data_IF_086516306382
#
_entry.id   IF_086516306382
#
_cell.length_a   1.000
_cell.length_b   1.000
_cell.length_c   1.000
_cell.angle_alpha   90.00
_cell.angle_beta   90.00
_cell.angle_gamma   90.00
#
_symmetry.space_group_name_H-M   'P 1'
#
loop_
_entity.id
_entity.type
_entity.pdbx_description
1 polymer ?
#
# COMPACT_ATOMS: atom_id res chain seq x y z
N UNK A 1 -4.81 3.85 -2.29
CA UNK A 1 -3.43 3.25 -2.42
C UNK A 1 -2.42 2.96 -1.50
N UNK A 2 -2.41 1.67 -1.49
CA UNK A 2 -1.21 1.60 0.19
C UNK A 2 0.46 0.86 -0.44
N UNK A 3 1.32 1.11 -0.19
CA UNK A 3 2.45 1.23 0.20
C UNK A 3 2.39 -0.66 0.22
N UNK A 4 3.75 -1.33 0.08
CA UNK A 4 3.75 -2.71 1.29
C UNK A 4 3.69 -2.80 2.51
N UNK A 5 4.44 -2.00 2.91
CA UNK A 5 4.74 -1.58 4.28
C UNK A 5 3.32 -0.84 5.00
N UNK A 6 2.19 0.28 4.64
CA UNK A 6 1.37 -0.12 5.12
C UNK A 6 0.30 -1.32 4.79
N UNK A 7 0.63 -2.61 4.16
CA UNK A 7 -0.57 -3.35 3.72
C UNK A 7 0.41 -4.32 5.29
N UNK A 8 1.48 -4.21 5.08
CA UNK A 8 2.22 -4.94 6.53
C UNK A 8 1.40 -4.42 7.89
N UNK A 9 1.53 -2.89 8.03
CA UNK A 9 1.15 -2.76 9.55
C UNK A 9 -0.37 -2.94 9.47
N UNK A 10 -0.89 -2.71 8.31
CA UNK A 10 -2.58 -3.21 8.54
C UNK A 10 -2.87 -4.73 8.68
N UNK A 11 -1.66 -5.73 8.02
CA UNK A 11 -2.37 -6.99 7.60
C UNK A 11 -1.53 -8.06 8.93
N UNK A 12 -0.55 -7.24 9.16
CA UNK A 12 0.65 -8.74 9.81
C UNK A 12 1.06 -7.80 11.36
N UNK A 13 1.19 -6.63 11.44
CA UNK A 13 1.51 -5.94 12.71
C UNK A 13 0.07 -5.04 13.30
N UNK A 14 -0.55 -5.07 12.32
CA UNK A 14 -1.64 -4.89 13.41
C UNK A 14 -1.50 -3.26 14.42
N UNK A 15 -0.90 -2.25 13.19
CA UNK A 15 -0.39 -1.22 14.48
C UNK A 15 -1.50 -0.02 14.39
N UNK A 16 -1.64 0.05 15.60
CA UNK A 16 -2.34 1.17 16.32
C UNK A 16 -2.34 2.46 15.70
N UNK A 17 -1.29 3.01 15.11
CA UNK A 17 -1.44 3.86 13.73
C UNK A 17 -2.24 3.53 12.39
N UNK A 18 -2.48 2.91 12.22
CA UNK A 18 -3.32 2.16 11.03
C UNK A 18 -4.52 2.07 11.30
N UNK A 19 -5.27 2.12 12.87
CA UNK A 19 -6.72 1.77 13.06
C UNK A 19 -7.66 2.48 12.34
N UNK A 20 -7.76 3.85 12.06
CA UNK A 20 -9.06 4.62 11.02
C UNK A 20 -8.54 4.02 9.87
N UNK A 21 -7.25 3.60 8.92
CA UNK A 21 -7.12 3.29 7.95
C UNK A 21 -7.84 1.81 7.47
N UNK A 22 -7.75 0.86 8.59
CA UNK A 22 -8.54 -0.48 8.65
C UNK A 22 -9.50 -0.17 8.58
N UNK A 23 -10.57 0.52 9.15
CA UNK A 23 -11.62 0.94 9.42
C UNK A 23 -12.13 1.09 7.79
N UNK A 24 -11.40 2.06 7.11
CA UNK A 24 -11.91 3.00 6.18
C UNK A 24 -11.55 1.60 4.84
N UNK A 25 -10.18 0.58 4.87
CA UNK A 25 -10.47 -0.59 4.06
C UNK A 25 -11.22 -1.36 4.14
N UNK A 26 -11.89 -1.76 5.12
CA UNK A 26 -13.00 -2.84 5.70
C UNK A 26 -14.44 -2.15 4.97
N UNK A 27 -14.18 -0.78 4.92
CA UNK A 27 -15.96 -0.28 4.79
C UNK A 27 -15.90 -0.02 3.23
N UNK A 28 -14.60 0.26 2.58
CA UNK A 28 -14.65 0.65 1.59
C UNK A 28 -13.73 -0.92 0.14
N UNK A 29 -14.34 -1.44 0.73
CA UNK A 29 -13.79 -3.02 -0.23
C UNK A 29 -13.93 -3.30 -1.72
N UNK A 30 -12.82 -2.75 -2.17
CA UNK A 30 -13.01 -2.81 -3.81
C UNK A 30 -12.37 -1.27 -4.04
N UNK A 31 -12.52 -0.23 -3.34
CA UNK A 31 -11.59 1.15 -3.97
C UNK A 31 -10.39 1.55 -3.68
N UNK A 32 -9.79 0.60 -2.65
CA UNK A 32 -8.31 0.26 -3.08
C UNK A 32 -8.05 -0.70 -3.63
N UNK A 33 -7.12 0.29 -4.98
CA UNK A 33 -5.90 -0.36 -5.94
C UNK A 33 -4.66 -0.37 -5.54
N UNK A 34 -4.72 -1.54 -6.42
CA UNK A 34 -3.42 -2.82 -6.55
C UNK A 34 -2.78 -3.22 -7.65
N UNK A 35 -1.42 -2.94 -8.13
CA UNK A 35 -1.11 -4.06 -9.12
C UNK A 35 -0.86 -5.47 -9.03
N UNK A 36 -0.71 -6.30 -9.76
CA UNK A 36 -0.26 -7.81 -9.49
C UNK A 36 1.20 -7.53 -9.32
N UNK A 37 1.96 -6.85 -9.93
CA UNK A 37 3.57 -6.43 -9.32
C UNK A 37 3.46 -6.20 -8.11
N UNK A 38 3.19 -5.46 -7.14
CA UNK A 38 2.18 -5.37 -6.20
C UNK A 38 1.78 -5.86 -5.16
N UNK A 39 1.29 -7.40 -5.22
CA UNK A 39 0.24 -8.34 -4.66
C UNK A 39 1.84 -8.92 -4.72
N UNK A 40 2.30 -9.58 -5.79
CA UNK A 40 3.62 -10.18 -5.75
C UNK A 40 5.08 -10.09 -4.80
N UNK A 41 5.43 -8.73 -4.52
CA UNK A 41 5.87 -8.42 -3.73
C UNK A 41 5.91 -8.22 -2.10
N UNK A 42 3.96 -8.56 -2.32
CA UNK A 42 3.71 -8.64 -0.68
C UNK A 42 4.05 -10.23 -0.57
N UNK A 43 3.25 -11.17 -1.25
CA UNK A 43 4.37 -12.72 -1.11
C UNK A 43 5.38 -12.63 -1.06
N UNK A 44 6.37 -12.26 -1.52
CA UNK A 44 7.63 -12.56 -1.28
C UNK A 44 8.49 -11.86 0.27
N UNK A 45 7.49 -10.75 0.53
CA UNK A 45 7.45 -10.32 1.61
C UNK A 45 7.34 -10.70 2.84
N UNK A 46 6.46 -11.67 2.54
CA UNK A 46 5.54 -12.59 3.69
C UNK A 46 6.24 -13.52 4.15
N UNK A 47 7.19 -13.99 2.67
CA UNK A 47 7.85 -15.40 3.12
C UNK A 47 9.41 -14.81 3.76
N UNK A 48 9.83 -13.66 3.89
CA UNK A 48 11.11 -13.07 4.99
C UNK A 48 11.06 -13.90 5.86
N UNK A 49 12.23 -14.21 6.36
CA UNK A 49 12.24 -14.69 7.41
C UNK A 49 11.29 -14.11 9.13
N UNK A 50 12.00 -12.88 9.13
CA UNK A 50 11.44 -12.42 10.04
C UNK A 50 10.38 -12.32 9.67
N UNK A 51 9.28 -11.83 8.99
CA UNK A 51 8.17 -11.52 8.74
C UNK A 51 7.12 -13.13 8.91
N UNK A 52 8.15 -14.00 8.45
CA UNK A 52 7.31 -15.55 8.28
C UNK A 52 7.55 -16.19 10.01
N UNK A 53 8.43 -15.84 10.85
CA UNK A 53 8.64 -15.77 12.25
C UNK A 53 7.24 -15.11 12.98
N UNK A 54 7.40 -14.04 12.78
CA UNK A 54 6.54 -13.17 13.37
C UNK A 54 4.71 -14.06 12.93
N UNK A 55 4.46 -14.34 11.89
CA UNK A 55 3.06 -14.77 11.47
C UNK A 55 3.31 -16.48 12.29
N UNK A 56 4.17 -16.76 12.40
CA UNK A 56 4.01 -18.01 12.98
C UNK A 56 3.40 -18.04 14.72
N UNK A 57 4.54 -16.71 15.00
CA UNK A 57 4.13 -16.57 17.20
C UNK A 57 2.74 -16.19 16.78
N UNK A 58 2.18 -15.95 16.02
CA UNK A 58 0.61 -15.07 15.90
C UNK A 58 -0.25 -16.11 15.43
N UNK A 59 0.64 -17.41 15.03
CA UNK A 59 -0.42 -18.50 14.87
C UNK A 59 -1.68 -18.13 13.34
N UNK A 60 -0.67 -17.63 12.30
CA UNK A 60 -1.62 -16.63 11.57
C UNK A 60 -0.87 -16.97 10.13
N UNK A 61 -1.21 -17.82 9.15
CA UNK A 61 -0.94 -18.31 8.37
C UNK A 61 -0.66 -17.19 7.29
N UNK A 62 0.67 -17.07 5.74
CA UNK A 62 0.62 -16.26 5.02
C UNK A 62 -0.70 -15.54 4.09
N UNK A 63 -1.01 -17.08 4.13
CA UNK A 63 -2.30 -17.29 3.29
C UNK A 63 -3.66 -16.06 3.53
N UNK A 64 -3.74 -16.21 4.87
CA UNK A 64 -5.10 -15.59 5.61
C UNK A 64 -4.51 -13.77 5.49
N UNK A 65 -3.46 -13.25 5.86
CA UNK A 65 -3.09 -12.15 5.01
C UNK A 65 -3.15 -11.88 3.68
N UNK A 66 -2.96 -12.62 2.88
CA UNK A 66 -3.02 -12.31 1.49
C UNK A 66 -4.69 -12.41 1.30
N UNK A 67 -5.19 -13.29 1.46
CA UNK A 67 -6.78 -13.27 1.67
C UNK A 67 -7.46 -11.94 1.97
N UNK A 68 -7.03 -11.27 3.49
CA UNK A 68 -7.38 -10.34 3.67
C UNK A 68 -7.09 -8.71 2.68
N UNK A 69 -6.01 -9.39 2.43
CA UNK A 69 -5.27 -8.30 1.43
C UNK A 69 -6.39 -7.89 0.28
N UNK A 70 -6.40 -8.92 -0.72
CA UNK A 70 -7.15 -9.37 -1.81
C UNK A 70 -8.79 -8.68 -1.64
N UNK A 71 -9.70 -9.32 -0.58
CA UNK A 71 -10.61 -8.52 0.03
C UNK A 71 -10.95 -7.55 -0.28
N UNK A 72 -10.25 -6.80 0.41
CA UNK A 72 -10.01 -5.18 0.78
C UNK A 72 -9.25 -4.27 -0.99
N UNK A 73 -8.94 -5.14 -1.58
CA UNK A 73 -7.73 -4.56 -3.16
C UNK A 73 -8.65 -4.61 -4.04
N UNK A 74 -8.44 -4.50 -5.24
CA UNK A 74 -8.94 -4.62 -6.21
C UNK A 74 -7.65 -4.46 -7.22
N UNK A 75 -7.45 -5.34 -7.74
CA UNK A 75 -6.60 -5.38 -9.19
C UNK A 75 -6.70 -4.61 -10.22
N UNK A 76 -5.89 -3.67 -10.57
CA UNK A 76 -5.90 -3.26 -11.90
C UNK A 76 -4.66 -3.24 -12.80
N UNK A 77 -4.40 -3.26 -13.91
CA UNK A 77 -3.35 -3.40 -15.10
C UNK A 77 -1.90 -2.37 -14.34
N UNK A 78 -0.78 -2.65 -14.95
CA UNK A 78 0.31 -1.88 -14.43
C UNK A 78 -0.18 -0.13 -15.41
N UNK A 79 0.50 0.81 -14.43
CA UNK A 79 0.61 2.24 -15.06
C UNK A 79 1.31 2.12 -15.68
N UNK A 80 0.98 3.06 -17.16
CA UNK A 80 2.56 3.76 -17.52
C UNK A 80 3.15 4.72 -16.69
N UNK A 81 4.86 4.58 -16.89
CA UNK A 81 5.22 5.60 -16.21
C UNK A 81 5.02 7.11 -15.83
N UNK A 82 4.95 7.55 -15.16
CA UNK A 82 5.02 9.18 -14.79
C UNK A 82 5.68 10.10 -14.98
N UNK A 83 5.13 10.91 -14.83
CA UNK A 83 5.97 12.56 -15.52
C UNK A 83 7.54 12.61 -14.32
N UNK A 84 7.20 12.06 -12.85
CA UNK A 84 8.06 12.07 -11.86
C UNK A 84 8.47 10.68 -11.48
N UNK A 85 9.81 10.75 -11.46
CA UNK A 85 10.84 9.09 -10.82
C UNK A 85 10.99 9.37 -9.29
N UNK A 86 10.70 8.98 -8.77
CA UNK A 86 10.80 8.32 -7.42
C UNK A 86 12.60 7.98 -7.53
N UNK A 87 13.42 8.23 -6.53
CA UNK A 87 14.65 7.90 -5.91
C UNK A 87 14.82 6.18 -6.19
N UNK A 88 13.86 5.69 -5.11
CA UNK A 88 14.34 4.51 -5.16
C UNK A 88 13.20 3.99 -6.47
N UNK A 89 13.94 2.73 -7.05
CA UNK A 89 13.38 2.51 -8.07
C UNK A 89 12.18 1.07 -8.23
N UNK A 90 12.47 0.73 -6.48
CA UNK A 90 11.00 -0.05 -6.18
C UNK A 90 9.93 0.61 -5.86
N UNK A 91 10.09 1.54 -5.58
CA UNK A 91 8.70 2.25 -5.37
C UNK A 91 8.23 3.23 -6.38
N UNK A 92 8.86 3.20 -7.62
CA UNK A 92 7.94 3.87 -8.80
C UNK A 92 7.03 3.09 -9.16
N UNK A 93 6.22 2.06 -9.13
CA UNK A 93 4.96 1.31 -9.10
C UNK A 93 3.88 1.83 -8.32
N UNK A 94 4.43 2.43 -7.14
CA UNK A 94 3.40 3.29 -6.06
C UNK A 94 2.82 4.29 -6.90
N UNK A 95 4.13 5.35 -7.22
CA UNK A 95 3.97 6.48 -8.05
C UNK A 95 3.54 6.06 -9.14
N UNK A 96 3.44 5.17 -10.24
CA UNK A 96 2.89 5.37 -11.58
C UNK A 96 1.34 5.24 -11.53
N UNK A 97 0.84 3.98 -10.55
CA UNK A 97 -0.31 3.72 -10.29
C UNK A 97 -1.27 4.90 -9.49
N UNK A 98 -0.53 5.54 -8.54
CA UNK A 98 -1.13 7.05 -8.16
C UNK A 98 -1.55 8.05 -9.01
N UNK A 99 -0.61 8.20 -9.89
CA UNK A 99 -0.57 9.06 -11.37
C UNK A 99 -2.24 8.79 -11.68
N UNK A 100 -1.84 7.87 -12.57
CA UNK A 100 -2.40 7.15 -13.37
C UNK A 100 -4.40 7.43 -12.86
N UNK A 101 -4.40 7.17 -11.83
CA UNK A 101 -5.94 7.16 -11.08
C UNK A 101 -5.92 8.48 -10.17
N UNK A 102 -5.28 9.26 -9.96
CA UNK A 102 -5.04 10.21 -9.13
C UNK A 102 -5.51 9.58 -7.88
N UNK A 103 -5.08 8.87 -7.51
CA UNK A 103 -5.10 7.91 -6.32
C UNK A 103 -4.34 8.50 -4.53
N UNK A 104 -5.55 8.71 -3.77
CA UNK A 104 -4.29 9.13 -2.58
C UNK A 104 -3.41 7.60 -2.29
N UNK A 105 -2.48 8.08 -1.72
CA UNK A 105 -1.04 7.38 -1.55
C UNK A 105 -0.82 7.28 -0.11
N UNK A 106 -0.72 5.95 0.59
CA UNK A 106 -0.53 6.02 1.97
C UNK A 106 0.52 5.58 1.86
N UNK A 107 1.75 5.90 3.05
CA UNK A 107 2.90 5.55 2.83
C UNK A 107 3.73 6.50 4.25
N UNK A 108 4.47 5.16 4.78
CA UNK A 108 5.82 5.64 5.49
C UNK A 108 6.84 5.84 4.93
N UNK A 109 7.13 5.47 3.92
CA UNK A 109 8.59 5.97 3.28
C UNK A 109 8.93 6.74 2.62
N UNK A 110 10.19 7.89 3.12
CA UNK A 110 10.94 8.57 3.07
C UNK A 110 10.91 8.99 1.41
N UNK A 111 11.52 8.22 0.74
CA UNK A 111 11.55 8.42 -0.67
C UNK A 111 10.15 8.55 -0.88
N UNK A 112 8.98 8.32 -0.93
CA UNK A 112 7.52 8.14 -1.29
C UNK A 112 7.18 9.74 -0.84
N UNK A 113 7.79 9.73 0.58
CA UNK A 113 6.80 11.04 0.86
C UNK A 113 7.39 12.59 0.48
N UNK A 114 8.86 12.33 0.06
CA UNK A 114 9.61 13.34 -0.35
C UNK A 114 9.06 13.92 -1.57
N UNK A 115 8.46 12.90 -2.11
CA UNK A 115 7.26 13.29 -3.50
C UNK A 115 6.16 13.98 -3.59
N UNK A 116 5.48 14.31 -2.28
CA UNK A 116 4.10 14.45 -1.69
C UNK A 116 4.10 16.18 -2.93
N UNK A 117 4.70 16.83 -2.72
CA UNK A 117 4.36 18.12 -3.71
C UNK A 117 4.61 18.14 -5.24
N UNK A 118 5.51 16.96 -5.64
CA UNK A 118 5.57 16.75 -7.24
C UNK A 118 4.60 16.28 -7.12
N UNK A 119 3.61 15.23 -7.13
CA UNK A 119 2.45 14.21 -6.74
C UNK A 119 1.60 14.82 -7.31
N UNK A 120 1.22 16.03 -5.92
CA UNK A 120 0.32 17.30 -6.06
C UNK A 120 -0.03 17.65 -7.38
N UNK A 121 1.00 18.14 -8.28
CA UNK A 121 1.06 18.98 -9.73
C UNK A 121 0.48 17.55 -10.46
N UNK A 122 -0.10 16.31 -10.30
CA UNK A 122 -0.70 15.88 -11.07
C UNK A 122 -1.89 15.30 -10.59
N UNK A 123 -2.46 15.48 -9.04
CA UNK A 123 -3.94 15.51 -8.49
C UNK A 123 -3.42 14.26 -7.81
N UNK A 124 -2.48 13.88 -7.21
CA UNK A 124 -2.05 12.99 -5.90
C UNK A 124 -2.17 13.57 -4.60
N UNK A 125 -2.67 12.97 -3.71
CA UNK A 125 -2.52 13.30 -2.38
C UNK A 125 -1.67 12.24 -1.99
N UNK A 126 -0.46 12.31 -0.88
CA UNK A 126 0.69 11.77 -0.61
C UNK A 126 0.23 11.94 0.89
N UNK A 127 -0.17 10.93 1.49
CA UNK A 127 0.34 11.35 3.00
C UNK A 127 0.69 9.98 3.97
N UNK A 128 1.06 10.34 4.99
CA UNK A 128 1.97 9.43 5.93
C UNK A 128 0.94 8.75 6.94
N UNK A 129 -0.16 9.26 7.22
CA UNK A 129 -1.67 8.87 8.04
C UNK A 129 -2.80 9.12 7.36
N UNK A 130 -3.41 8.42 7.07
CA UNK A 130 -4.23 8.27 6.55
C UNK A 130 -6.11 8.38 7.57
N UNK A 131 -6.87 9.36 6.67
CA UNK A 131 -7.72 10.41 7.57
C UNK A 131 -9.13 9.92 7.22
N UNK A 132 -10.20 10.40 7.61
CA UNK A 132 -11.40 10.16 6.31
C UNK A 132 -11.65 11.27 5.54
N UNK A 133 -10.86 12.60 5.98
CA UNK A 133 -10.83 13.61 4.92
C UNK A 133 -9.85 13.70 3.97
N UNK A 134 -9.33 12.34 3.85
CA UNK A 134 -8.35 11.94 1.98
C UNK A 134 -9.28 11.55 1.13
N UNK A 135 -10.64 11.15 1.35
CA UNK A 135 -11.45 10.38 0.79
C UNK A 135 -12.66 11.52 -0.25
#
# INVERSE_FOLDING_TARGET
MLDTNIALDLFVFQDPATAALREAVERATGEWIVTAAMREELVRVLAYPQIARRLVAQDKPAQAVLDAFDRCTRLVPDAPKAAFTCKDADDQKFIDLAAQHRATLVSKDDAVLCMARRLARVGVLVCHEWSPAHV
#
